data_IF_073267350174
#
_entry.id   IF_073267350174
#
_cell.length_a   1.000
_cell.length_b   1.000
_cell.length_c   1.000
_cell.angle_alpha   90.00
_cell.angle_beta   90.00
_cell.angle_gamma   90.00
#
_symmetry.space_group_name_H-M   'P 1'
#
loop_
_entity.id
_entity.type
_entity.pdbx_description
1 polymer ?
#
# COMPACT_ATOMS: atom_id res chain seq x y z
N UNK A 1 -9.73 -7.61 -14.33
CA UNK A 1 -9.07 -6.02 -13.77
C UNK A 1 -7.96 -5.35 -14.42
N UNK A 2 -8.30 -5.10 -15.82
CA UNK A 2 -6.68 -4.59 -16.37
C UNK A 2 -5.97 -3.59 -16.01
N UNK A 3 -5.12 -3.03 -15.81
CA UNK A 3 -4.49 -2.12 -14.81
C UNK A 3 -3.81 -0.97 -16.40
N UNK A 4 -4.07 0.20 -15.84
CA UNK A 4 -3.62 1.12 -17.51
C UNK A 4 -2.33 1.00 -17.65
N UNK A 5 -1.98 0.55 -18.89
CA UNK A 5 -1.01 0.59 -19.02
C UNK A 5 0.56 1.18 -19.14
N UNK A 6 0.30 2.50 -18.85
CA UNK A 6 1.18 3.95 -18.84
C UNK A 6 0.99 4.84 -17.24
N UNK A 7 0.77 4.05 -16.69
CA UNK A 7 0.75 4.83 -15.38
C UNK A 7 2.11 6.12 -15.18
N UNK A 8 2.35 7.00 -15.95
CA UNK A 8 3.66 7.95 -15.95
C UNK A 8 3.46 8.15 -14.03
N UNK A 9 4.86 8.35 -14.14
CA UNK A 9 5.39 8.60 -12.38
C UNK A 9 5.79 10.10 -12.84
N UNK A 10 5.70 11.41 -11.88
CA UNK A 10 6.56 12.75 -12.02
C UNK A 10 8.26 12.55 -11.68
N UNK A 11 9.03 12.92 -12.47
CA UNK A 11 10.62 12.47 -12.70
C UNK A 11 10.68 12.94 -11.21
N UNK A 12 10.32 14.11 -10.74
CA UNK A 12 10.90 14.62 -9.67
C UNK A 12 9.86 15.51 -8.76
N UNK A 13 8.73 16.15 -9.13
CA UNK A 13 8.04 16.32 -7.94
C UNK A 13 7.75 15.44 -6.57
N UNK A 14 7.23 14.33 -6.81
CA UNK A 14 7.02 13.10 -5.84
C UNK A 14 8.16 12.35 -4.94
N UNK A 15 9.27 12.53 -5.57
CA UNK A 15 10.40 11.81 -4.98
C UNK A 15 10.67 12.03 -4.01
N UNK A 16 11.11 11.57 -2.82
CA UNK A 16 11.44 11.31 -1.42
C UNK A 16 13.41 10.66 -1.61
N UNK A 17 13.58 11.97 -1.52
CA UNK A 17 15.24 10.97 -1.52
C UNK A 17 15.28 10.38 -0.44
N UNK A 18 15.98 9.08 -0.18
CA UNK A 18 15.69 8.07 1.48
C UNK A 18 17.48 8.41 1.57
N UNK A 19 17.94 8.15 2.65
CA UNK A 19 19.09 8.02 3.32
C UNK A 19 19.99 7.42 2.74
N UNK A 20 19.59 6.73 1.59
CA UNK A 20 20.57 5.70 0.54
C UNK A 20 19.88 6.96 -1.04
N UNK A 21 20.87 7.73 -1.64
CA UNK A 21 21.03 8.56 -2.26
C UNK A 21 20.47 7.70 -4.01
N UNK A 22 20.86 6.30 -3.95
CA UNK A 22 20.16 5.09 -5.25
C UNK A 22 18.49 4.51 -4.83
N UNK A 23 18.22 5.08 -3.61
CA UNK A 23 16.91 4.33 -3.36
C UNK A 23 15.85 5.68 -3.50
N UNK A 24 14.46 5.27 -4.43
CA UNK A 24 13.82 6.56 -4.92
C UNK A 24 12.34 6.15 -4.69
N UNK A 25 11.33 6.57 -4.38
CA UNK A 25 9.99 6.34 -4.44
C UNK A 25 9.72 7.00 -4.78
N UNK A 26 8.61 6.77 -5.94
CA UNK A 26 7.54 7.92 -6.57
C UNK A 26 5.79 7.47 -6.26
N UNK A 27 5.01 8.45 -6.18
CA UNK A 27 3.68 8.29 -5.81
C UNK A 27 3.12 9.52 -6.53
N UNK A 28 1.71 8.88 -6.19
CA UNK A 28 0.35 10.02 -7.09
C UNK A 28 -0.75 9.30 -6.38
N UNK A 29 -1.90 10.53 -6.65
CA UNK A 29 -3.18 9.95 -6.26
C UNK A 29 -3.46 9.41 -7.36
N UNK A 30 -4.56 8.04 -7.22
CA UNK A 30 -4.92 7.21 -8.32
C UNK A 30 -6.27 8.18 -9.22
N UNK A 31 -5.99 8.41 -10.12
CA UNK A 31 -7.23 9.10 -11.30
C UNK A 31 -8.25 8.24 -11.29
N UNK A 32 -9.00 9.06 -10.88
CA UNK A 32 -10.63 8.83 -10.60
C UNK A 32 -11.09 7.98 -8.78
N UNK A 33 -12.41 8.22 -8.37
CA UNK A 33 -12.83 7.77 -7.16
C UNK A 33 -12.40 7.71 -5.81
N UNK A 34 -11.44 8.12 -5.75
CA UNK A 34 -11.35 8.50 -4.17
C UNK A 34 -9.95 9.45 -4.37
N UNK A 35 -10.07 10.61 -3.27
CA UNK A 35 -8.56 11.54 -3.27
C UNK A 35 -7.81 10.81 -2.20
N UNK A 36 -8.44 9.75 -1.44
CA UNK A 36 -6.74 8.97 -0.95
C UNK A 36 -7.03 8.02 -1.22
N UNK A 37 -7.04 7.49 -2.40
CA UNK A 37 -6.04 6.36 -3.30
C UNK A 37 -4.98 6.74 -3.75
N UNK A 38 -3.80 5.83 -3.60
CA UNK A 38 -2.59 6.20 -3.68
C UNK A 38 -1.80 5.18 -4.67
N UNK A 39 -1.36 5.60 -5.78
CA UNK A 39 -0.59 4.65 -5.98
C UNK A 39 1.35 4.85 -6.23
N UNK A 40 1.90 3.99 -5.75
CA UNK A 40 3.57 3.91 -6.02
C UNK A 40 4.33 2.51 -6.65
N UNK A 41 5.41 3.14 -6.86
CA UNK A 41 6.45 2.18 -7.06
C UNK A 41 7.95 2.58 -6.29
N UNK A 42 8.83 1.37 -6.13
CA UNK A 42 9.91 2.24 -5.62
C UNK A 42 11.09 1.67 -6.49
N UNK A 43 12.05 1.99 -6.73
CA UNK A 43 13.15 1.55 -7.45
C UNK A 43 14.73 2.37 -7.69
N UNK A 44 15.46 2.17 -8.42
CA UNK A 44 16.28 2.80 -8.13
C UNK A 44 16.62 2.96 -9.62
N UNK A 45 17.77 3.77 -10.39
CA UNK A 45 18.32 3.64 -11.62
C UNK A 45 18.63 2.30 -12.26
N UNK A 46 18.81 1.38 -11.33
CA UNK A 46 19.09 -0.39 -11.51
C UNK A 46 17.79 -1.28 -12.05
N UNK A 47 16.52 -0.58 -11.68
CA UNK A 47 15.63 -0.99 -11.95
C UNK A 47 14.07 -0.72 -10.84
N UNK A 48 13.00 -0.80 -11.36
CA UNK A 48 12.17 -0.81 -10.57
C UNK A 48 10.96 -1.82 -9.87
N UNK A 49 10.28 -1.31 -9.15
CA UNK A 49 8.91 -2.28 -8.54
C UNK A 49 8.06 -2.87 -9.37
N UNK A 50 7.30 -3.42 -9.40
CA UNK A 50 6.04 -3.56 -9.92
C UNK A 50 5.04 -2.46 -9.16
N UNK A 51 3.96 -1.98 -9.76
CA UNK A 51 2.97 -0.51 -9.16
C UNK A 51 2.15 -1.50 -7.95
N UNK A 52 1.92 -0.50 -7.08
CA UNK A 52 1.39 -0.86 -5.55
C UNK A 52 0.14 0.05 -5.72
N UNK A 53 -0.37 0.26 -4.90
CA UNK A 53 -1.52 0.82 -4.32
C UNK A 53 -2.13 0.85 -2.96
N UNK A 54 -2.40 1.98 -2.17
CA UNK A 54 -3.10 2.21 -1.06
C UNK A 54 -4.44 3.12 -0.92
N UNK A 55 -5.17 2.53 -0.13
CA UNK A 55 -6.06 3.80 0.62
C UNK A 55 -5.19 4.62 1.23
N UNK A 56 -4.70 6.05 1.60
CA UNK A 56 -4.77 6.58 2.88
C UNK A 56 -6.14 6.48 3.91
N UNK A 57 -5.22 6.59 5.02
CA UNK A 57 -6.15 6.34 6.43
C UNK A 57 -7.32 8.06 6.44
N UNK A 58 -8.84 7.16 6.41
CA UNK A 58 -9.97 8.02 6.55
C UNK A 58 -10.58 7.58 6.97
N UNK A 59 -11.50 8.22 7.81
CA UNK A 59 -12.77 7.79 8.61
C UNK A 59 -13.35 7.56 7.38
N UNK A 60 -14.49 6.03 8.32
CA UNK A 60 -15.48 5.60 7.64
C UNK A 60 -16.59 6.12 7.78
N UNK A 61 -17.35 6.26 6.40
CA UNK A 61 -18.85 6.97 6.13
C UNK A 61 -19.44 6.71 7.54
N UNK A 62 -19.36 5.21 8.28
CA UNK A 62 -20.30 5.02 9.59
C UNK A 62 -19.84 5.78 10.80
N UNK A 63 -18.43 6.72 10.53
CA UNK A 63 -18.00 6.86 11.94
C UNK A 63 -16.36 5.95 12.35
N UNK A 64 -15.81 6.09 12.37
CA UNK A 64 -14.29 5.73 13.26
C UNK A 64 -13.44 4.75 12.17
N UNK A 65 -13.09 3.31 12.33
CA UNK A 65 -11.90 2.88 11.53
C UNK A 65 -12.18 1.18 12.26
N UNK A 66 -11.79 0.41 11.46
CA UNK A 66 -11.66 -1.08 11.58
C UNK A 66 -9.96 -1.75 11.58
N UNK A 67 -10.08 -2.30 12.26
CA UNK A 67 -8.64 -2.61 12.41
C UNK A 67 -8.31 -3.92 12.87
N UNK A 68 -7.87 -4.98 12.04
CA UNK A 68 -7.05 -6.26 12.05
C UNK A 68 -6.56 -6.34 13.00
N UNK A 69 -6.32 -7.31 14.00
CA UNK A 69 -5.46 -7.05 15.11
C UNK A 69 -5.11 -8.75 15.09
N UNK A 70 -3.49 -8.87 15.06
CA UNK A 70 -2.96 -10.30 15.04
C UNK A 70 -1.62 -10.52 15.95
N UNK A 71 -1.47 -11.56 16.53
CA UNK A 71 -0.25 -12.06 16.92
C UNK A 71 -0.10 -13.15 16.45
N UNK A 72 1.03 -13.92 16.88
CA UNK A 72 1.31 -15.47 16.31
C UNK A 72 1.25 -15.68 14.92
N UNK A 73 1.55 -14.83 13.81
CA UNK A 73 1.40 -15.15 12.06
C UNK A 73 2.63 -16.27 12.17
N UNK A 74 3.93 -16.07 12.48
CA UNK A 74 4.89 -16.79 12.15
C UNK A 74 5.49 -17.20 10.63
N UNK A 75 6.41 -17.45 10.21
CA UNK A 75 6.77 -17.38 8.97
C UNK A 75 6.61 -18.85 8.48
N UNK A 76 6.39 -19.41 8.90
CA UNK A 76 6.04 -21.11 7.99
C UNK A 76 4.51 -21.65 8.42
N UNK A 77 4.01 -21.16 9.13
CA UNK A 77 2.71 -21.62 9.74
C UNK A 77 1.49 -20.41 9.70
N UNK A 78 1.41 -19.21 8.91
CA UNK A 78 0.68 -18.53 8.63
C UNK A 78 -0.72 -18.56 8.20
N UNK A 79 -1.52 -19.34 9.36
CA UNK A 79 -3.16 -19.49 9.09
C UNK A 79 -2.95 -18.16 8.85
N UNK A 80 -3.55 -17.38 9.56
CA UNK A 80 -4.45 -16.00 9.41
C UNK A 80 -4.21 -15.08 8.15
N UNK A 81 -2.92 -15.53 7.34
CA UNK A 81 -1.99 -14.29 6.17
C UNK A 81 -3.37 -14.16 5.13
N UNK A 82 -3.60 -15.94 5.09
CA UNK A 82 -4.32 -15.96 3.79
C UNK A 82 -5.75 -14.96 4.17
N UNK A 83 -6.42 -15.23 5.18
CA UNK A 83 -7.74 -14.26 5.43
C UNK A 83 -7.24 -12.90 5.60
N UNK A 84 -6.01 -12.46 6.09
CA UNK A 84 -5.76 -10.86 6.31
C UNK A 84 -5.48 -10.57 5.20
N UNK A 85 -5.11 -10.92 3.92
CA UNK A 85 -4.87 -10.78 2.69
C UNK A 85 -6.32 -10.23 2.05
N UNK A 86 -6.81 -11.43 1.68
CA UNK A 86 -8.47 -11.26 0.59
C UNK A 86 -8.75 -10.09 1.89
N UNK A 87 -8.70 -10.10 2.97
CA UNK A 87 -9.94 -9.05 4.07
C UNK A 87 -9.47 -7.66 3.70
N UNK A 88 -8.13 -7.68 3.43
CA UNK A 88 -7.68 -6.18 3.64
C UNK A 88 -7.55 -5.38 1.91
N UNK A 89 -7.84 -6.60 1.04
CA UNK A 89 -7.90 -6.82 -0.41
C UNK A 89 -9.61 -6.65 -0.80
N UNK A 90 -10.08 -6.52 -0.09
CA UNK A 90 -11.63 -6.51 -0.28
C UNK A 90 -11.99 -4.53 0.68
N UNK A 91 -11.20 -4.61 1.69
CA UNK A 91 -11.14 -2.74 2.13
C UNK A 91 -12.18 -3.07 3.24
N UNK A 92 -12.04 -4.49 3.79
CA UNK A 92 -12.76 -5.24 5.28
C UNK A 92 -12.17 -4.32 6.61
N UNK A 93 -10.90 -3.78 6.28
CA UNK A 93 -9.96 -3.10 7.20
C UNK A 93 -9.26 -2.14 6.54
N UNK A 94 -9.41 -1.10 7.67
CA UNK A 94 -8.17 0.40 6.77
C UNK A 94 -6.36 -0.24 7.64
N UNK A 95 -6.45 -0.90 8.80
CA UNK A 95 -5.02 -0.99 9.25
C UNK A 95 -5.08 -2.32 9.88
N UNK A 96 -4.23 -2.79 9.67
CA UNK A 96 -3.42 -4.08 10.58
C UNK A 96 -2.89 -3.93 11.10
N UNK A 97 -2.63 -4.39 12.61
CA UNK A 97 -1.71 -4.22 13.50
C UNK A 97 -1.38 -5.76 14.33
N UNK A 98 0.17 -5.63 13.94
CA UNK A 98 0.94 -7.16 14.55
C UNK A 98 1.29 -6.13 15.87
N UNK A 99 0.58 -7.38 16.89
CA UNK A 99 1.33 -7.24 18.69
C UNK A 99 2.09 -7.77 18.98
N UNK A 100 2.49 -8.60 18.10
CA UNK A 100 3.71 -9.41 18.92
C UNK A 100 3.71 -11.36 18.37
N UNK A 101 5.00 -11.62 18.92
CA UNK A 101 5.37 -12.99 18.14
C UNK A 101 4.23 -13.75 17.68
#
# INVERSE_FOLDING_TARGET
MSWPKNIEFPQEKNRIPLRDPFRNVHWKAKDGENVNNRVYRVGSQYGWSSIFSFVGLEERPEGGYRFAVYGDMGNVNARSLGKLQREAQNGDFDMILHVGM
#
